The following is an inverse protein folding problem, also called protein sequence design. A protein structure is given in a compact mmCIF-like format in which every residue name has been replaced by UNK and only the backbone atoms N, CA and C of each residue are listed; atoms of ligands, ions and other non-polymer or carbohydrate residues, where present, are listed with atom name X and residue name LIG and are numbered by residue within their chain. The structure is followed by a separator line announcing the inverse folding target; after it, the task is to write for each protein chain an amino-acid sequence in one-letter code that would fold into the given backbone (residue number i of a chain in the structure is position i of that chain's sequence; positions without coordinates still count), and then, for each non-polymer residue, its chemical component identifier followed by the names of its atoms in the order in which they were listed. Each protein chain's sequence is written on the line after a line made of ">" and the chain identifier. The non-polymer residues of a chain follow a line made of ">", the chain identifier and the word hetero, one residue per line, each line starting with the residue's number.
data_IF_306042645378
#
_entry.id   IF_306042645378
#
_cell.length_a   1.000
_cell.length_b   1.000
_cell.length_c   1.000
_cell.angle_alpha   90.00
_cell.angle_beta   90.00
_cell.angle_gamma   90.00
#
_symmetry.space_group_name_H-M   'P 1'
#
loop_
_entity.id
_entity.type
_entity.pdbx_description
1 polymer ?
#
# COMPACT_ATOMS: atom_id res chain seq x y z
N UNK A 1 -24.72 28.72 8.45
CA UNK A 1 -23.72 27.56 7.79
C UNK A 1 -23.45 26.71 8.28
N UNK A 2 -23.96 25.26 8.46
CA UNK A 2 -23.56 23.83 9.08
C UNK A 2 -21.77 23.82 8.50
N UNK A 3 -20.90 23.87 9.57
CA UNK A 3 -19.63 23.35 9.38
C UNK A 3 -19.48 22.17 9.25
N UNK A 4 -19.16 21.10 8.33
CA UNK A 4 -19.15 19.41 8.35
C UNK A 4 -17.85 19.35 9.06
N UNK A 5 -17.82 18.39 9.86
CA UNK A 5 -16.21 17.95 10.45
C UNK A 5 -16.50 16.90 9.53
N UNK A 6 -15.12 16.25 9.00
CA UNK A 6 -14.41 15.34 8.33
C UNK A 6 -13.30 15.45 8.63
N UNK A 7 -12.90 13.76 8.85
CA UNK A 7 -11.70 13.34 9.14
C UNK A 7 -10.95 12.34 7.90
N UNK A 8 -9.89 12.74 7.62
CA UNK A 8 -9.10 12.15 6.77
C UNK A 8 -7.83 11.40 7.03
N UNK A 9 -7.20 10.44 6.31
CA UNK A 9 -6.18 9.63 6.68
C UNK A 9 -5.73 9.07 5.35
N UNK A 10 -4.32 8.88 5.15
CA UNK A 10 -3.87 8.22 3.92
C UNK A 10 -2.25 8.02 4.72
N UNK A 11 -1.97 6.41 3.89
CA UNK A 11 -0.52 5.67 4.49
C UNK A 11 0.70 6.33 3.04
N UNK A 12 1.52 6.18 3.31
CA UNK A 12 3.05 5.87 2.18
C UNK A 12 2.82 5.42 1.13
N UNK A 13 1.95 4.28 1.17
CA UNK A 13 1.52 3.38 -0.15
C UNK A 13 0.07 4.14 -0.75
N UNK A 14 -0.03 5.21 -0.20
CA UNK A 14 -1.63 5.77 -1.00
C UNK A 14 -2.50 4.58 -1.48
N UNK A 15 -2.57 3.54 -1.03
CA UNK A 15 -3.79 2.21 -1.16
C UNK A 15 -4.78 2.41 -0.47
N UNK A 16 -5.02 3.13 0.70
CA UNK A 16 -6.40 3.07 1.11
C UNK A 16 -6.38 1.72 2.64
N UNK A 17 -4.88 1.23 2.47
CA UNK A 17 -5.30 -0.09 3.52
C UNK A 17 -5.17 0.86 4.50
N UNK A 18 -5.53 -0.17 5.64
CA UNK A 18 -5.22 0.01 7.17
C UNK A 18 -4.36 -1.20 7.68
N UNK A 19 -3.31 -1.20 8.54
CA UNK A 19 -2.84 -2.80 9.17
C UNK A 19 -3.37 -3.50 9.97
N UNK A 20 -3.59 -4.57 10.28
CA UNK A 20 -4.48 -5.37 11.26
C UNK A 20 -3.75 -4.95 12.55
N UNK A 21 -4.61 -4.48 13.21
CA UNK A 21 -4.47 -3.49 15.11
C UNK A 21 -4.60 -2.14 14.89
N UNK A 22 -4.39 -2.30 13.59
CA UNK A 22 -4.79 -0.23 13.19
C UNK A 22 -6.78 -0.50 13.31
N UNK A 23 -7.33 1.00 13.34
CA UNK A 23 -8.81 0.92 13.81
C UNK A 23 -8.91 2.47 13.66
N UNK A 24 -9.44 2.68 12.83
CA UNK A 24 -9.71 4.40 12.44
C UNK A 24 -11.58 4.31 12.74
N UNK A 25 -12.21 5.90 13.37
CA UNK A 25 -13.51 5.78 12.74
C UNK A 25 -14.36 5.52 11.39
N UNK A 26 -15.78 5.12 11.28
CA UNK A 26 -16.66 4.55 10.51
C UNK A 26 -16.23 6.41 9.26
N UNK A 27 -16.58 6.86 10.08
CA UNK A 27 -16.66 8.52 9.61
C UNK A 27 -15.58 9.28 9.02
N UNK A 28 -14.03 8.05 8.87
CA UNK A 28 -13.10 8.75 8.27
C UNK A 28 -13.13 8.04 6.80
N UNK A 29 -12.23 8.94 6.18
CA UNK A 29 -12.30 8.24 5.17
C UNK A 29 -10.83 8.54 4.10
N UNK A 30 -10.55 7.46 3.78
CA UNK A 30 -9.02 7.53 3.13
C UNK A 30 -8.95 8.63 1.59
N UNK A 31 -8.05 9.52 1.74
CA UNK A 31 -8.25 10.87 1.23
C UNK A 31 -7.83 10.63 -0.23
N UNK A 32 -6.94 9.20 -1.00
CA UNK A 32 -6.97 8.62 -2.54
C UNK A 32 -8.35 8.41 -2.80
N UNK A 33 -9.06 7.84 -1.65
CA UNK A 33 -10.24 6.84 -2.26
C UNK A 33 -11.33 8.12 -2.54
N UNK A 34 -11.47 9.35 -1.47
CA UNK A 34 -12.29 10.37 -1.77
C UNK A 34 -12.26 10.95 -2.79
N UNK A 35 -10.97 11.28 -3.32
CA UNK A 35 -10.55 11.87 -4.77
C UNK A 35 -10.98 10.93 -6.06
N UNK A 36 -10.58 9.93 -5.67
CA UNK A 36 -10.91 8.58 -6.60
C UNK A 36 -9.82 9.62 -8.28
N UNK A 37 -8.69 10.24 -8.02
CA UNK A 37 -8.71 10.43 -9.25
C UNK A 37 -6.77 9.75 -9.65
N UNK A 38 -6.79 9.51 -10.78
CA UNK A 38 -5.51 8.72 -11.09
C UNK A 38 -4.18 9.12 -10.58
N UNK A 39 -4.56 10.47 -11.37
CA UNK A 39 -3.67 11.60 -11.59
C UNK A 39 -2.84 11.62 -10.16
N UNK A 40 -3.89 12.27 -8.87
CA UNK A 40 -3.48 12.21 -7.63
C UNK A 40 -2.71 11.44 -7.11
N UNK A 41 -3.30 9.92 -7.01
CA UNK A 41 -2.49 8.48 -6.75
C UNK A 41 -1.25 8.16 -7.63
N UNK A 42 -0.84 8.76 -8.48
CA UNK A 42 0.26 8.51 -9.33
C UNK A 42 1.01 9.57 -8.34
N UNK A 43 0.71 10.64 -8.41
CA UNK A 43 1.53 11.68 -7.80
C UNK A 43 2.13 11.71 -6.69
N UNK A 44 1.52 11.15 -5.58
CA UNK A 44 1.67 11.07 -4.37
C UNK A 44 2.25 9.34 -3.59
N UNK A 45 1.92 8.34 -4.81
CA UNK A 45 2.36 7.10 -4.60
C UNK A 45 3.47 6.78 -4.01
N UNK A 46 3.99 6.12 -2.76
CA UNK A 46 5.28 5.91 -2.19
C UNK A 46 5.75 6.84 -1.49
N UNK A 47 5.35 8.04 -1.23
CA UNK A 47 5.80 9.31 -0.64
C UNK A 47 6.33 8.89 0.62
N UNK A 48 6.68 9.66 1.33
CA UNK A 48 7.72 9.22 2.26
C UNK A 48 6.86 10.09 3.81
N UNK A 49 6.13 11.35 3.13
CA UNK A 49 5.26 12.54 4.25
C UNK A 49 4.18 12.12 3.68
N UNK A 50 3.23 11.28 4.50
CA UNK A 50 1.65 10.79 4.28
C UNK A 50 0.95 12.61 4.81
N UNK A 51 1.89 13.11 5.46
CA UNK A 51 1.33 14.61 5.84
C UNK A 51 1.30 15.60 5.03
N UNK A 52 2.27 15.66 4.18
CA UNK A 52 2.25 16.75 2.57
C UNK A 52 1.01 15.96 1.49
N UNK A 53 0.80 14.86 2.02
CA UNK A 53 -0.64 14.08 0.65
C UNK A 53 -1.78 14.68 0.83
N UNK A 54 -2.21 14.69 2.38
CA UNK A 54 -2.80 15.36 3.14
C UNK A 54 -3.59 16.51 2.99
N UNK A 55 -2.14 17.40 2.87
CA UNK A 55 -1.98 18.88 2.51
C UNK A 55 -2.54 19.38 1.13
N UNK A 56 -2.11 18.87 0.11
CA UNK A 56 -2.33 18.89 -1.29
C UNK A 56 -3.73 18.27 -1.27
N UNK A 57 -4.50 17.10 -0.87
CA UNK A 57 -5.66 16.56 -1.01
C UNK A 57 -6.68 17.48 -0.30
N UNK A 58 -6.63 18.27 0.28
CA UNK A 58 -7.39 19.26 1.10
C UNK A 58 -7.09 20.71 -0.08
N UNK A 59 -6.44 21.10 -0.57
CA UNK A 59 -6.18 21.79 -1.65
C UNK A 59 -7.27 21.39 -3.01
N UNK A 60 -6.80 20.36 -3.10
CA UNK A 60 -7.45 19.54 -4.58
C UNK A 60 -9.22 19.60 -4.33
N UNK A 61 -9.45 18.72 -3.29
CA UNK A 61 -10.51 18.33 -2.58
C UNK A 61 -11.59 20.12 -2.75
N UNK A 62 -10.75 20.48 -2.55
CA UNK A 62 -11.94 22.35 -2.09
C UNK A 62 -11.34 23.03 -3.41
N UNK A 63 -10.72 22.87 -4.59
CA UNK A 63 -10.81 23.33 -6.11
C UNK A 63 -11.88 22.59 -6.76
N UNK A 64 -11.65 20.69 -6.78
CA UNK A 64 -12.82 19.81 -6.68
C UNK A 64 -14.42 20.30 -6.97
N UNK A 65 -14.66 20.68 -5.13
CA UNK A 65 -15.77 20.84 -4.74
C UNK A 65 -16.40 22.46 -4.85
N UNK A 66 -15.78 23.44 -5.10
CA UNK A 66 -15.63 24.46 -4.97
C UNK A 66 -16.22 25.02 -3.66
N UNK A 67 -16.04 24.74 -2.91
CA UNK A 67 -16.24 24.46 -1.60
C UNK A 67 -14.65 24.55 -0.75
N UNK A 68 -14.64 25.72 0.35
CA UNK A 68 -13.20 25.70 1.02
C UNK A 68 -13.10 24.55 2.08
N UNK A 69 -12.01 23.83 1.80
CA UNK A 69 -11.66 22.55 3.09
C UNK A 69 -10.74 23.27 3.79
N UNK A 70 -11.35 23.39 5.13
CA UNK A 70 -10.45 23.87 5.86
C UNK A 70 -9.57 22.65 6.90
N UNK A 71 -8.33 22.54 6.60
CA UNK A 71 -7.67 21.81 7.77
C UNK A 71 -7.31 21.80 9.13
N UNK A 72 -8.20 21.20 10.10
CA UNK A 72 -8.13 21.46 11.73
C UNK A 72 -6.91 21.71 12.52
N UNK A 73 -6.10 20.50 11.85
CA UNK A 73 -5.23 19.30 12.78
C UNK A 73 -4.62 18.87 11.54
N UNK A 74 -3.64 18.06 12.26
CA UNK A 74 -2.48 17.47 11.46
C UNK A 74 -1.68 16.24 11.99
N UNK A 75 -1.78 15.17 12.05
CA UNK A 75 -1.08 14.15 12.71
C UNK A 75 -0.18 12.96 11.76
N UNK A 76 0.83 12.93 12.40
CA UNK A 76 2.08 12.06 11.48
C UNK A 76 2.35 11.13 12.38
N UNK A 77 2.58 9.56 11.85
CA UNK A 77 3.13 8.92 12.72
C UNK A 77 4.70 8.40 12.80
N UNK A 78 4.65 9.26 11.03
CA UNK A 78 6.57 9.61 10.51
C UNK A 78 6.70 10.92 10.82
N UNK A 79 8.23 11.33 10.14
CA UNK A 79 8.45 12.67 10.52
C UNK A 79 7.60 13.89 9.73
N UNK A 80 7.61 14.66 9.61
CA UNK A 80 6.67 16.13 8.87
C UNK A 80 7.71 16.70 8.67
N UNK A 81 8.13 16.42 6.78
CA UNK A 81 9.20 17.64 6.08
C UNK A 81 9.05 19.18 5.99
N UNK A 82 10.06 19.60 6.41
CA UNK A 82 10.59 21.32 6.34
C UNK A 82 9.44 21.77 5.09
N UNK A 83 9.56 20.84 3.76
CA UNK A 83 8.19 21.44 3.05
C UNK A 83 7.16 21.58 3.00
N UNK A 84 6.60 20.72 4.28
CA UNK A 84 5.17 20.13 4.26
C UNK A 84 4.90 21.35 5.56
N UNK A 85 5.34 21.55 6.48
CA UNK A 85 5.44 22.68 7.77
C UNK A 85 5.51 24.15 6.87
N UNK A 86 6.29 23.85 5.91
CA UNK A 86 6.35 25.48 5.19
C UNK A 86 4.71 25.61 4.26
N UNK A 87 4.91 24.57 3.53
CA UNK A 87 3.31 24.47 2.99
C UNK A 87 2.08 24.66 3.57
N UNK A 88 2.49 23.96 4.78
CA UNK A 88 1.15 23.94 5.92
C UNK A 88 1.58 25.26 6.78
N UNK A 89 2.24 26.09 6.69
CA UNK A 89 2.67 27.36 7.26
C UNK A 89 2.06 28.33 6.23
N UNK A 90 2.45 28.50 4.87
CA UNK A 90 1.68 29.33 4.14
C UNK A 90 0.60 28.57 4.14
N UNK A 91 -0.14 27.50 3.93
CA UNK A 91 -1.54 27.50 4.28
C UNK A 91 -2.32 27.60 5.20
N UNK A 92 -1.52 27.96 6.78
CA UNK A 92 -1.65 28.27 7.78
C UNK A 92 -2.06 29.93 7.99
N UNK A 93 -1.55 30.64 6.98
CA UNK A 93 -2.23 31.73 6.62
C UNK A 93 -3.07 31.69 5.85
N UNK A 94 -3.30 30.66 5.12
CA UNK A 94 -4.62 30.56 4.01
C UNK A 94 -6.28 30.40 5.04
N UNK A 95 -7.07 30.91 4.60
CA UNK A 95 -8.46 31.01 5.65
C UNK A 95 -8.85 29.57 6.03
N UNK A 96 -7.80 28.28 5.57
CA UNK A 96 -8.19 26.76 5.33
C UNK A 96 -7.45 25.95 6.32
N UNK A 97 -6.68 26.91 6.69
CA UNK A 97 -6.05 25.88 7.74
C UNK A 97 -6.00 26.07 9.37
N UNK A 98 -6.45 27.60 9.71
CA UNK A 98 -6.96 28.41 10.94
C UNK A 98 -5.50 28.37 12.03
N UNK A 99 -4.50 28.78 11.63
CA UNK A 99 -3.07 28.34 11.94
C UNK A 99 -3.16 26.81 13.37
N UNK A 100 -3.75 25.99 13.44
CA UNK A 100 -3.59 25.03 13.93
C UNK A 100 -2.27 23.66 13.80
N UNK A 101 -1.34 23.58 14.67
CA UNK A 101 0.05 22.79 14.71
C UNK A 101 -0.12 21.50 14.10
N UNK A 102 0.93 21.07 13.17
CA UNK A 102 1.40 19.66 12.63
C UNK A 102 1.81 19.03 13.58
N UNK A 103 1.50 18.05 14.19
CA UNK A 103 1.96 16.95 15.15
C UNK A 103 2.84 15.54 14.48
N UNK A 104 4.14 15.51 14.20
CA UNK A 104 4.87 14.99 14.09
C UNK A 104 5.15 13.92 14.59
N UNK A 105 5.31 12.65 14.28
CA UNK A 105 6.15 11.15 15.01
C UNK A 105 5.07 10.79 16.39
N UNK A 106 3.65 10.89 15.99
CA UNK A 106 2.60 10.70 17.25
C UNK A 106 2.49 9.02 17.21
N UNK A 107 3.00 8.48 18.72
CA UNK A 107 2.32 7.59 19.12
C UNK A 107 1.02 6.69 19.69
N UNK A 108 0.17 5.68 19.49
CA UNK A 108 -0.58 5.24 20.48
C UNK A 108 -0.29 5.61 21.85
N UNK A 109 -0.90 6.22 22.98
CA UNK A 109 -0.71 6.24 23.92
C UNK A 109 -0.21 4.74 24.83
N UNK A 110 0.72 4.65 25.83
CA UNK A 110 0.99 3.40 26.43
C UNK A 110 0.07 2.27 26.87
N UNK A 111 -0.39 1.47 26.54
CA UNK A 111 -1.86 0.82 27.09
C UNK A 111 -2.91 1.51 26.22
N UNK A 112 -3.29 2.07 25.36
CA UNK A 112 -4.45 2.44 24.63
C UNK A 112 -4.84 1.27 24.01
N UNK A 113 -6.25 1.06 24.44
CA UNK A 113 -6.71 -0.66 23.27
C UNK A 113 -7.19 -0.19 22.27
N UNK A 114 -7.34 -0.78 20.91
CA UNK A 114 -7.18 -0.66 19.69
C UNK A 114 -8.91 -0.14 19.63
N UNK A 115 -8.87 0.47 18.64
CA UNK A 115 -10.58 0.46 18.56
C UNK A 115 -11.08 -0.55 18.54
N UNK A 116 -12.27 -1.36 18.97
CA UNK A 116 -13.02 -2.05 18.30
C UNK A 116 -13.72 -2.05 17.09
N UNK A 117 -13.34 -3.49 16.03
CA UNK A 117 -13.60 -3.54 14.94
C UNK A 117 -14.76 -3.02 14.36
N UNK A 118 -15.47 -2.96 15.18
CA UNK A 118 -16.90 -2.17 14.44
C UNK A 118 -16.99 -0.52 15.35
N UNK A 119 -17.37 0.21 14.88
CA UNK A 119 -17.88 0.63 13.26
C UNK A 119 -16.35 0.43 11.96
N UNK A 120 -15.41 0.20 12.97
CA UNK A 120 -13.66 0.71 12.20
C UNK A 120 -13.21 0.09 10.95
N UNK A 121 -13.06 1.15 10.11
CA UNK A 121 -12.64 0.50 8.52
C UNK A 121 -11.40 -0.47 8.49
N UNK A 122 -11.35 -1.56 8.79
CA UNK A 122 -10.22 -2.32 8.14
C UNK A 122 -10.99 -2.71 7.14
N UNK A 123 -9.86 -2.43 5.99
CA UNK A 123 -10.65 -2.96 5.01
C UNK A 123 -9.23 -3.72 4.22
N UNK A 124 -9.29 -5.24 3.86
CA UNK A 124 -8.39 -5.53 3.25
C UNK A 124 -7.52 -4.92 2.08
N UNK A 125 -6.29 -5.07 1.91
CA UNK A 125 -5.38 -4.78 1.00
C UNK A 125 -6.17 -4.69 -0.61
N UNK A 126 -6.27 -6.01 -0.65
CA UNK A 126 -7.27 -6.67 -2.00
C UNK A 126 -8.58 -5.70 -2.34
N UNK A 127 -9.14 -5.49 -1.35
CA UNK A 127 -10.81 -4.95 -0.93
C UNK A 127 -10.25 -3.26 -1.27
N UNK A 128 -9.74 -3.15 -0.80
CA UNK A 128 -9.52 -1.41 -1.15
C UNK A 128 -8.94 -0.98 -2.43
N UNK A 129 -7.92 -1.81 -2.98
CA UNK A 129 -7.54 -1.78 -4.61
C UNK A 129 -8.59 -2.69 -5.77
N UNK A 130 -8.67 -3.33 -5.40
CA UNK A 130 -9.81 -4.82 -6.18
C UNK A 130 -11.13 -5.10 -5.38
N UNK A 131 -12.11 -3.98 -5.36
CA UNK A 131 -13.48 -4.52 -4.62
C UNK A 131 -14.08 -5.92 -4.77
N UNK A 132 -13.77 -5.90 -6.36
CA UNK A 132 -14.61 -6.86 -7.62
C UNK A 132 -13.69 -8.41 -7.28
N UNK A 133 -12.53 -8.46 -7.23
CA UNK A 133 -11.86 -9.84 -7.45
C UNK A 133 -11.66 -10.18 -5.82
N UNK A 134 -11.99 -9.27 -4.89
CA UNK A 134 -12.31 -9.39 -3.34
C UNK A 134 -13.25 -10.07 -3.06
N UNK A 135 -14.45 -9.47 -3.78
CA UNK A 135 -15.85 -9.98 -3.71
C UNK A 135 -15.99 -11.71 -4.03
N UNK A 136 -15.57 -11.69 -5.70
CA UNK A 136 -15.01 -12.86 -6.28
C UNK A 136 -14.67 -14.31 -5.41
N UNK A 137 -13.76 -13.36 -4.90
CA UNK A 137 -12.76 -14.71 -3.35
C UNK A 137 -13.23 -15.00 -2.48
N UNK A 138 -14.21 -14.19 -2.27
CA UNK A 138 -14.80 -14.34 -0.63
C UNK A 138 -16.83 -15.02 -1.08
N UNK A 139 -17.18 -14.82 -2.50
CA UNK A 139 -18.37 -15.41 -2.14
C UNK A 139 -18.66 -16.99 -2.74
N UNK A 140 -19.48 -17.30 -1.76
CA UNK A 140 -19.73 -18.45 -1.18
C UNK A 140 -19.23 -19.77 -2.33
N UNK A 141 -19.70 -19.30 -3.33
CA UNK A 141 -20.23 -20.52 -4.76
C UNK A 141 -19.64 -20.26 -5.57
N UNK A 142 -18.49 -19.68 -5.66
CA UNK A 142 -17.10 -19.40 -6.70
C UNK A 142 -15.81 -19.90 -6.09
N UNK A 143 -15.86 -19.25 -4.75
CA UNK A 143 -14.00 -18.93 -4.13
C UNK A 143 -14.23 -20.76 -3.16
N UNK A 144 -14.78 -21.67 -3.11
CA UNK A 144 -14.24 -22.72 -1.99
C UNK A 144 -13.01 -23.54 -2.20
N UNK A 145 -12.33 -23.74 -1.19
CA UNK A 145 -11.17 -24.53 -0.93
C UNK A 145 -9.79 -24.49 -2.41
N UNK A 146 -10.53 -25.34 -3.72
CA UNK A 146 -9.51 -25.11 -4.78
C UNK A 146 -9.59 -24.00 -5.53
N UNK A 147 -10.65 -23.39 -5.47
CA UNK A 147 -10.75 -21.90 -6.29
C UNK A 147 -9.94 -21.23 -5.68
N UNK A 148 -9.77 -20.88 -4.67
CA UNK A 148 -8.92 -19.46 -3.57
C UNK A 148 -7.49 -20.69 -4.20
N UNK A 149 -7.34 -21.57 -3.98
CA UNK A 149 -5.47 -21.97 -3.91
C UNK A 149 -5.47 -21.50 -5.63
N UNK A 150 -6.17 -22.05 -6.86
CA UNK A 150 -6.44 -22.07 -7.92
C UNK A 150 -5.99 -20.56 -8.29
N UNK A 151 -6.88 -19.46 -7.52
CA UNK A 151 -6.45 -17.95 -7.82
C UNK A 151 -5.09 -17.19 -7.32
N UNK A 152 -4.66 -18.07 -5.95
CA UNK A 152 -3.41 -18.59 -5.32
C UNK A 152 -2.35 -18.22 -6.50
N UNK A 153 -2.37 -19.32 -7.00
CA UNK A 153 -1.61 -20.01 -7.46
C UNK A 153 -1.12 -19.35 -8.73
N UNK A 154 -2.51 -18.54 -9.50
CA UNK A 154 -2.74 -18.43 -11.05
C UNK A 154 -1.75 -16.86 -10.93
N UNK A 155 -2.34 -15.94 -9.30
CA UNK A 155 -1.53 -15.26 -9.12
C UNK A 155 -0.25 -14.58 -9.03
N UNK A 156 0.42 -15.68 -8.57
CA UNK A 156 2.07 -16.34 -8.39
C UNK A 156 2.60 -15.97 -9.82
N UNK A 157 1.49 -17.56 -10.67
CA UNK A 157 1.95 -17.58 -11.98
C UNK A 157 2.15 -16.62 -12.96
N UNK A 158 1.12 -15.14 -12.29
CA UNK A 158 1.15 -13.90 -13.42
C UNK A 158 2.24 -13.22 -12.71
N UNK A 159 2.59 -13.44 -11.82
CA UNK A 159 3.27 -12.53 -11.51
C UNK A 159 5.35 -12.59 -11.98
N UNK A 160 5.42 -13.95 -12.25
CA UNK A 160 6.18 -14.81 -12.50
C UNK A 160 6.53 -14.46 -13.95
N UNK A 161 5.60 -13.53 -14.81
CA UNK A 161 5.35 -13.33 -16.07
C UNK A 161 5.85 -11.94 -16.23
N UNK A 162 5.67 -10.94 -15.22
CA UNK A 162 6.11 -9.70 -14.96
C UNK A 162 7.61 -9.28 -14.86
N UNK A 163 8.02 -8.51 -15.36
CA UNK A 163 9.46 -7.85 -15.16
C UNK A 163 10.12 -7.64 -13.81
N UNK A 164 9.28 -7.48 -12.94
CA UNK A 164 9.40 -7.58 -11.25
C UNK A 164 10.01 -8.83 -11.30
N UNK A 165 9.77 -9.93 -11.53
CA UNK A 165 10.22 -11.25 -11.34
C UNK A 165 10.81 -11.63 -11.81
N UNK A 166 12.24 -11.16 -12.47
CA UNK A 166 13.35 -11.23 -13.17
C UNK A 166 14.56 -11.43 -12.25
N UNK A 167 14.67 -11.27 -11.37
CA UNK A 167 15.62 -11.57 -10.50
C UNK A 167 15.32 -12.99 -9.88
N UNK A 168 14.17 -13.37 -9.61
CA UNK A 168 14.04 -14.62 -8.93
C UNK A 168 13.93 -15.49 -10.31
N UNK A 169 14.21 -15.56 -11.23
CA UNK A 169 13.97 -15.99 -12.33
C UNK A 169 15.76 -16.22 -13.24
N UNK A 170 16.25 -15.96 -12.52
CA UNK A 170 17.55 -15.72 -13.41
C UNK A 170 18.41 -16.87 -12.92
N UNK A 171 19.86 -17.29 -13.54
CA UNK A 171 20.37 -19.10 -13.30
C UNK A 171 20.62 -18.72 -11.66
N UNK A 172 19.92 -19.78 -10.99
CA UNK A 172 19.82 -20.16 -9.68
C UNK A 172 19.32 -19.69 -8.56
N UNK A 173 18.30 -18.66 -9.14
CA UNK A 173 17.01 -17.81 -8.98
C UNK A 173 15.68 -19.01 -8.25
N UNK A 174 15.41 -18.53 -6.90
CA UNK A 174 14.01 -19.48 -6.44
C UNK A 174 13.26 -19.78 -7.17
N UNK A 175 12.91 -19.10 -8.22
CA UNK A 175 11.52 -19.51 -9.27
C UNK A 175 12.44 -20.61 -9.98
N UNK A 176 13.32 -20.18 -10.80
CA UNK A 176 14.55 -21.24 -11.51
C UNK A 176 14.07 -22.37 -11.10
N UNK A 177 14.79 -22.72 -9.62
CA UNK A 177 15.12 -23.64 -8.68
C UNK A 177 13.51 -24.48 -8.76
N UNK A 178 12.80 -23.96 -8.37
CA UNK A 178 11.05 -24.75 -8.17
C UNK A 178 10.62 -25.47 -9.60
N UNK A 179 10.93 -24.21 -10.69
CA UNK A 179 10.42 -25.27 -11.97
C UNK A 179 11.28 -25.84 -12.54
N UNK A 180 12.26 -25.51 -11.97
CA UNK A 180 13.17 -27.03 -12.10
C UNK A 180 12.88 -28.76 -11.42
N UNK A 181 11.97 -28.42 -10.53
CA UNK A 181 11.60 -28.83 -9.46
C UNK A 181 10.26 -29.28 -9.65
N UNK A 182 9.61 -29.15 -10.54
CA UNK A 182 7.96 -29.44 -10.92
C UNK A 182 7.12 -28.24 -10.18
N UNK A 183 7.62 -27.03 -10.30
CA UNK A 183 6.44 -25.53 -10.39
C UNK A 183 6.05 -25.72 -8.81
N UNK A 184 4.97 -24.74 -9.21
CA UNK A 184 4.72 -24.81 -7.91
C UNK A 184 3.60 -25.42 -7.31
N UNK A 185 3.16 -27.21 -7.71
CA UNK A 185 2.23 -28.05 -7.76
C UNK A 185 3.55 -29.21 -7.05
N UNK A 186 4.67 -29.00 -7.41
CA UNK A 186 5.35 -30.29 -6.76
C UNK A 186 6.62 -29.94 -6.72
N UNK A 187 7.18 -28.99 -6.78
CA UNK A 187 8.25 -27.80 -6.82
C UNK A 187 8.49 -27.67 -5.19
N UNK A 188 9.67 -27.79 -4.58
CA UNK A 188 10.56 -27.41 -3.46
C UNK A 188 11.56 -26.71 -3.06
N UNK A 189 11.30 -26.17 -2.54
CA UNK A 189 12.99 -25.48 -2.11
C UNK A 189 12.76 -25.72 -0.53
N UNK A 190 14.83 -25.90 -0.16
CA UNK A 190 14.90 -26.04 1.03
C UNK A 190 14.73 -25.30 1.63
N UNK A 191 14.90 -25.39 3.19
CA UNK A 191 14.78 -24.12 4.17
C UNK A 191 15.90 -23.32 4.22
N UNK A 192 17.07 -23.64 3.44
CA UNK A 192 17.97 -22.70 3.07
C UNK A 192 18.15 -21.48 2.37
N UNK A 193 17.44 -22.30 0.87
CA UNK A 193 16.73 -21.48 -0.37
C UNK A 193 15.98 -20.33 0.08
N UNK A 194 15.07 -20.79 0.93
CA UNK A 194 13.78 -20.47 1.57
C UNK A 194 14.18 -19.15 2.45
N UNK A 195 15.60 -19.27 3.78
CA UNK A 195 16.00 -18.15 4.13
C UNK A 195 16.80 -17.38 3.28
N UNK A 196 17.38 -17.69 2.29
CA UNK A 196 17.95 -16.96 1.52
C UNK A 196 16.86 -16.25 0.32
N UNK A 197 15.90 -16.28 0.06
CA UNK A 197 15.20 -15.35 -0.57
C UNK A 197 14.76 -14.28 0.57
N UNK A 198 13.97 -14.86 2.04
CA UNK A 198 13.77 -13.85 2.99
C UNK A 198 14.90 -13.07 3.54
N UNK A 199 16.26 -13.33 3.33
CA UNK A 199 16.84 -12.61 3.75
C UNK A 199 17.36 -10.93 2.17
N UNK A 200 17.21 -11.82 1.15
CA UNK A 200 17.23 -10.78 0.05
C UNK A 200 16.07 -9.60 0.23
N UNK A 201 14.35 -10.27 0.44
CA UNK A 201 13.21 -9.32 0.89
C UNK A 201 13.59 -8.57 1.86
N UNK A 202 14.21 -8.77 3.24
CA UNK A 202 14.24 -7.64 4.11
C UNK A 202 15.34 -7.07 3.77
N UNK A 203 16.20 -7.39 3.33
CA UNK A 203 17.14 -6.35 2.63
C UNK A 203 16.91 -5.42 1.66
N UNK A 204 16.36 -5.81 0.79
CA UNK A 204 15.68 -4.99 -0.13
C UNK A 204 14.34 -4.03 0.15
N UNK A 205 13.60 -4.70 1.56
CA UNK A 205 12.74 -3.76 1.67
C UNK A 205 13.32 -2.41 2.62
N UNK A 206 14.01 -2.52 2.82
CA UNK A 206 14.97 -1.40 3.85
C UNK A 206 15.23 -0.20 2.85
N UNK A 207 16.01 -0.62 1.53
CA UNK A 207 16.69 0.13 0.61
C UNK A 207 15.69 0.30 -0.44
N UNK A 208 14.49 -0.36 -0.55
CA UNK A 208 13.31 0.40 -0.82
C UNK A 208 12.64 1.37 0.04
N UNK A 209 12.16 1.45 1.34
CA UNK A 209 12.14 2.19 2.27
C UNK A 209 12.96 3.86 1.85
N UNK A 210 14.31 3.10 1.60
CA UNK A 210 14.93 4.57 1.87
C UNK A 210 14.80 5.46 0.17
N UNK A 211 14.47 4.57 -0.47
CA UNK A 211 14.02 5.05 -2.79
C UNK A 211 12.97 5.94 -2.54
N UNK A 212 12.08 5.75 -1.44
CA UNK A 212 10.89 6.58 -1.29
C UNK A 212 10.69 8.09 -1.65
N UNK A 213 10.00 8.77 -2.88
CA UNK A 213 10.16 10.03 -2.84
C UNK A 213 9.71 10.83 -1.63
N UNK A 214 10.15 12.01 -1.56
CA UNK A 214 10.15 13.04 -0.73
C UNK A 214 10.71 13.14 0.34
N UNK A 215 11.65 12.51 0.07
CA UNK A 215 12.90 12.61 1.33
C UNK A 215 13.57 13.09 1.42
N UNK A 216 14.02 13.99 0.20
CA UNK A 216 15.14 14.63 -0.65
C UNK A 216 14.02 16.07 -0.49
N UNK A 217 14.63 17.24 -0.29
CA UNK A 217 14.13 18.66 -0.71
C UNK A 217 13.98 18.84 -2.17
N UNK A 218 14.67 18.11 -2.78
CA UNK A 218 14.46 18.47 -4.46
C UNK A 218 13.11 17.20 -4.83
N UNK A 219 12.47 16.45 -4.57
CA UNK A 219 11.74 15.81 -4.71
C UNK A 219 10.73 15.78 -5.32
N UNK A 220 10.45 16.20 -6.58
CA UNK A 220 9.30 16.59 -6.77
C UNK A 220 8.09 15.14 -7.50
N UNK A 221 6.88 15.45 -6.89
CA UNK A 221 5.73 14.40 -7.22
C UNK A 221 6.04 13.87 -8.74
N UNK A 222 6.13 13.13 -9.23
CA UNK A 222 6.55 12.28 -10.42
C UNK A 222 7.87 11.90 -11.00
N UNK A 223 8.57 12.53 -10.05
CA UNK A 223 10.27 12.44 -10.10
C UNK A 223 10.99 11.20 -10.72
N UNK A 224 11.90 10.80 -11.56
CA UNK A 224 12.36 9.16 -11.95
C UNK A 224 12.86 8.92 -10.66
N UNK A 225 13.17 9.21 -9.87
CA UNK A 225 13.56 9.32 -8.36
C UNK A 225 12.18 7.88 -7.78
N UNK A 226 11.26 8.36 -8.05
CA UNK A 226 9.88 7.79 -8.02
C UNK A 226 9.85 6.54 -9.46
N UNK A 227 10.39 6.69 -10.14
CA UNK A 227 10.38 5.47 -10.68
C UNK A 227 11.27 4.37 -10.04
N UNK A 228 12.06 4.42 -9.58
CA UNK A 228 13.12 3.73 -8.96
C UNK A 228 12.30 2.88 -7.88
N UNK A 229 11.89 3.66 -7.32
CA UNK A 229 11.38 3.09 -5.52
C UNK A 229 10.09 2.41 -6.26
N UNK A 230 9.01 2.58 -7.62
CA UNK A 230 8.13 1.58 -8.10
C UNK A 230 8.96 0.67 -8.30
N UNK A 231 9.57 0.53 -9.08
CA UNK A 231 10.46 -0.69 -9.58
C UNK A 231 10.77 -1.87 -8.66
N UNK A 232 11.27 -1.11 -7.58
CA UNK A 232 12.36 -1.88 -6.59
C UNK A 232 10.52 -2.55 -5.61
N UNK A 233 9.91 -1.53 -5.60
CA UNK A 233 8.57 -2.13 -4.93
C UNK A 233 7.86 -3.05 -5.32
N UNK A 234 7.68 -3.49 -6.67
CA UNK A 234 7.36 -4.21 -7.86
C UNK A 234 8.02 -5.67 -7.39
N UNK A 235 9.41 -5.07 -7.13
CA UNK A 235 10.33 -6.94 -7.17
C UNK A 235 10.21 -7.35 -6.29
N UNK A 236 9.77 -6.22 -4.59
CA UNK A 236 9.82 -6.94 -3.39
C UNK A 236 8.04 -7.23 -3.51
N UNK A 237 7.33 -7.12 -4.24
CA UNK A 237 5.52 -7.36 -3.94
C UNK A 237 5.73 -8.97 -4.95
N UNK A 238 7.15 -8.85 -5.87
CA UNK A 238 6.71 -10.63 -6.32
C UNK A 238 7.77 -11.28 -5.55
N UNK A 239 8.58 -10.46 -5.21
CA UNK A 239 9.25 -12.14 -3.69
C UNK A 239 8.16 -12.49 -2.70
N UNK A 240 7.28 -11.51 -2.22
CA UNK A 240 6.63 -11.58 -1.24
C UNK A 240 5.38 -12.22 -1.58
N UNK A 241 4.92 -12.39 -2.82
CA UNK A 241 3.94 -13.68 -3.73
C UNK A 241 4.51 -15.22 -3.39
N UNK A 242 5.82 -14.90 -3.64
CA UNK A 242 6.28 -16.20 -4.16
C UNK A 242 6.96 -17.19 -2.41
N UNK A 243 7.07 -15.78 -1.45
CA UNK A 243 7.04 -15.92 0.30
C UNK A 243 5.97 -16.14 0.86
N UNK A 244 4.77 -15.83 0.38
CA UNK A 244 3.57 -15.99 0.71
C UNK A 244 3.19 -17.38 0.38
N UNK A 245 3.26 -17.96 -0.73
CA UNK A 245 2.85 -19.28 -1.02
C UNK A 245 3.56 -20.26 -0.38
N UNK A 246 4.63 -20.32 -0.09
CA UNK A 246 5.12 -20.98 0.71
C UNK A 246 4.51 -21.53 2.30
N UNK A 247 3.82 -20.30 2.90
CA UNK A 247 2.78 -20.31 3.65
C UNK A 247 1.63 -20.53 3.75
N UNK A 248 1.13 -20.89 2.36
CA UNK A 248 -0.62 -21.13 2.07
C UNK A 248 -0.43 -22.20 2.85
N UNK A 249 -1.87 -22.87 2.99
CA UNK A 249 -2.97 -21.71 3.72
C UNK A 249 -2.88 -20.95 4.83
N UNK A 250 -2.09 -20.40 5.46
CA UNK A 250 -1.81 -19.55 6.81
C UNK A 250 -1.87 -18.19 6.47
N UNK A 251 -1.52 -18.00 4.80
CA UNK A 251 -1.18 -17.23 4.16
C UNK A 251 -2.45 -16.82 3.44
N UNK A 252 -3.30 -15.93 3.22
CA UNK A 252 -4.84 -15.86 2.86
C UNK A 252 -4.74 -15.84 1.32
N UNK A 253 -5.44 -16.43 0.36
CA UNK A 253 -5.61 -16.16 -1.16
C UNK A 253 -5.50 -14.89 -1.39
N UNK A 254 -6.46 -14.07 -0.37
CA UNK A 254 -6.30 -12.93 -0.84
C UNK A 254 -4.60 -11.51 -0.60
N UNK A 255 -4.19 -12.08 0.23
CA UNK A 255 -2.94 -11.43 0.20
C UNK A 255 -2.31 -11.70 -0.80
N UNK A 256 -2.30 -12.46 -1.32
CA UNK A 256 -1.46 -14.14 -2.64
C UNK A 256 -1.59 -12.94 -3.95
N UNK A 257 -2.85 -12.90 -3.97
CA UNK A 257 -3.71 -11.98 -5.18
C UNK A 257 -3.22 -10.60 -5.02
N UNK A 258 -3.43 -9.83 -3.67
CA UNK A 258 -3.04 -8.49 -3.19
C UNK A 258 -1.18 -7.87 -3.98
N UNK A 259 -0.24 -9.27 -3.49
CA UNK A 259 1.02 -9.12 -3.91
C UNK A 259 1.09 -8.61 -5.01
N UNK A 260 0.11 -9.99 -5.82
CA UNK A 260 0.73 -9.82 -7.50
C UNK A 260 -0.08 -8.64 -8.13
N UNK A 261 -0.93 -8.60 -7.69
CA UNK A 261 -1.66 -7.09 -8.07
C UNK A 261 -0.81 -5.99 -8.26
N UNK A 262 -0.03 -5.48 -7.01
CA UNK A 262 0.91 -4.85 -6.69
C UNK A 262 1.88 -4.96 -6.85
N UNK A 263 2.68 -5.99 -7.77
CA UNK A 263 3.75 -6.16 -8.66
C UNK A 263 3.67 -5.92 -9.83
N UNK A 264 2.34 -5.79 -10.33
CA UNK A 264 2.01 -5.67 -11.32
C UNK A 264 1.63 -6.74 -12.75
N UNK A 265 1.34 -7.61 -11.82
CA UNK A 265 0.08 -8.91 -12.42
C UNK A 265 -0.92 -8.56 -13.21
N UNK A 266 -1.34 -9.24 -14.39
CA UNK A 266 -2.40 -9.19 -14.65
C UNK A 266 -3.06 -9.92 -13.90
N UNK A 267 -4.69 -9.55 -13.27
CA UNK A 267 -5.03 -10.06 -12.79
C UNK A 267 -6.81 -10.56 -13.28
N UNK A 268 -6.50 -10.67 -14.93
CA UNK A 268 -7.67 -10.24 -15.43
C UNK A 268 -8.47 -11.94 -15.74
N UNK A 269 -6.55 -12.86 -15.41
CA UNK A 269 -6.82 -14.39 -15.86
C UNK A 269 -7.88 -15.05 -14.28
N UNK A 270 -8.01 -14.31 -13.67
CA UNK A 270 -8.02 -14.80 -12.11
C UNK A 270 -9.46 -15.16 -11.53
N UNK A 271 -10.02 -13.99 -12.64
CA UNK A 271 -11.33 -14.78 -12.20
C UNK A 271 -12.85 -15.08 -13.15
#
# INVERSE_FOLDING_TARGET
>A
MRVLRMWWWTTNEGSGWLPEGFYLPHTMVHAVSDLNLLEFTEKWYGWADPARVLVDYAVTRSHLTGRPVVVRGLASMGAISEDTVTAWGAAGQHPATGGCKAVPSVAAEPGAKPLPEEPGRFLHRLRATQPDLFQWLHNSWAGRGEARLEAARDAVLAVMNTPAADPLKRPGGPWQLLEARGGLERGRLSEQEWAALRNDYDSGAVLCGALRPGFRAQSRPRDAIGSSYVTRFRELRAMEALLAWQHYPDVSASDIVYTAFAAGADLAAIT
#
